data_IF_694540522644
#
_entry.id   IF_694540522644
#
_cell.length_a   1.000
_cell.length_b   1.000
_cell.length_c   1.000
_cell.angle_alpha   90.00
_cell.angle_beta   90.00
_cell.angle_gamma   90.00
#
_symmetry.space_group_name_H-M   'P 1'
#
loop_
_entity.id
_entity.type
_entity.pdbx_description
1 polymer ?
#
# COMPACT_ATOMS: atom_id res chain seq x y z
N UNK A 1 33.92 -15.30 1.74
CA UNK A 1 32.99 -14.33 1.15
C UNK A 1 31.67 -15.36 1.11
N UNK A 2 30.69 -15.33 2.34
CA UNK A 2 29.81 -16.36 2.32
C UNK A 2 28.57 -15.54 1.61
N UNK A 3 27.78 -15.73 0.24
CA UNK A 3 27.20 -15.73 -0.32
C UNK A 3 26.48 -15.65 0.40
N UNK A 4 25.63 -14.06 1.32
CA UNK A 4 23.71 -14.25 1.91
C UNK A 4 23.13 -14.74 1.10
N UNK A 5 22.46 -15.88 0.97
CA UNK A 5 21.20 -16.45 0.64
C UNK A 5 19.81 -15.31 0.85
N UNK A 6 19.79 -14.41 -0.69
CA UNK A 6 18.78 -13.25 -0.43
C UNK A 6 17.54 -14.20 -0.23
N UNK A 7 17.44 -13.89 0.85
CA UNK A 7 15.33 -14.51 1.45
C UNK A 7 14.84 -13.98 0.59
N UNK A 8 13.71 -14.60 0.66
CA UNK A 8 12.79 -14.30 -0.55
C UNK A 8 11.65 -13.30 0.38
N UNK A 9 11.51 -12.39 0.39
CA UNK A 9 10.73 -11.05 0.83
C UNK A 9 9.49 -11.20 0.12
N UNK A 10 8.77 -11.75 1.11
CA UNK A 10 7.44 -11.59 0.21
C UNK A 10 6.73 -10.26 0.12
N UNK A 11 5.62 -9.72 -0.78
CA UNK A 11 5.01 -8.84 -1.17
C UNK A 11 4.40 -7.77 0.61
N UNK A 12 4.78 -6.81 0.95
CA UNK A 12 4.19 -6.52 2.33
C UNK A 12 5.35 -6.73 3.71
N UNK A 13 6.63 -7.02 3.21
CA UNK A 13 7.54 -7.49 4.11
C UNK A 13 9.18 -7.05 4.23
N UNK A 14 9.60 -6.88 5.27
CA UNK A 14 10.98 -6.02 5.02
C UNK A 14 12.08 -7.11 5.57
N UNK A 15 13.28 -6.85 5.48
CA UNK A 15 14.29 -7.73 6.03
C UNK A 15 14.93 -7.84 7.45
N UNK A 16 13.87 -6.88 8.35
CA UNK A 16 14.10 -6.32 9.50
C UNK A 16 13.88 -8.24 10.48
N UNK A 17 14.36 -7.84 11.87
CA UNK A 17 13.88 -9.10 12.15
C UNK A 17 11.93 -8.83 13.34
N UNK A 18 11.76 -9.82 13.24
CA UNK A 18 10.28 -9.37 13.50
C UNK A 18 10.26 -9.02 14.20
N UNK A 19 10.66 -8.61 15.77
CA UNK A 19 10.85 -8.00 17.08
C UNK A 19 11.49 -6.50 16.58
N UNK A 20 11.77 -6.02 15.39
CA UNK A 20 12.33 -4.77 14.92
C UNK A 20 11.21 -3.81 15.15
N UNK A 21 11.64 -2.33 15.48
CA UNK A 21 10.76 -1.13 16.32
C UNK A 21 10.35 -0.46 14.16
N UNK A 22 9.05 -0.46 13.82
CA UNK A 22 9.20 0.49 12.98
C UNK A 22 9.48 1.90 13.08
N UNK A 23 10.02 2.22 12.13
CA UNK A 23 10.89 3.93 12.36
C UNK A 23 9.94 4.31 11.07
N UNK A 24 9.73 5.94 11.40
CA UNK A 24 9.04 7.02 10.40
C UNK A 24 10.33 7.21 9.57
N UNK A 25 9.61 6.91 8.28
CA UNK A 25 11.16 7.60 7.22
C UNK A 25 11.08 9.10 7.29
N UNK A 26 12.42 9.47 7.02
CA UNK A 26 12.47 11.01 6.87
C UNK A 26 11.41 11.28 5.86
N UNK A 27 10.94 12.67 6.27
CA UNK A 27 10.26 13.65 5.41
C UNK A 27 8.59 13.33 5.65
N UNK A 28 8.59 12.58 6.78
CA UNK A 28 6.74 12.69 7.31
C UNK A 28 6.90 13.46 8.76
N UNK A 29 5.34 14.06 8.94
CA UNK A 29 5.12 14.45 10.25
C UNK A 29 4.38 13.76 10.94
N UNK A 30 4.62 14.16 12.10
CA UNK A 30 3.55 13.63 13.51
C UNK A 30 2.02 13.77 12.93
N UNK A 31 1.87 14.39 11.83
CA UNK A 31 0.13 13.90 11.01
C UNK A 31 0.29 13.30 9.93
N UNK A 32 1.57 12.16 9.87
CA UNK A 32 1.52 11.17 9.08
C UNK A 32 1.15 10.10 9.97
N UNK A 33 0.27 8.74 9.72
CA UNK A 33 0.30 7.72 10.13
C UNK A 33 1.50 6.99 10.18
N UNK A 34 1.64 6.27 12.02
CA UNK A 34 2.50 6.10 12.47
C UNK A 34 2.97 5.17 11.97
N UNK A 35 4.24 4.44 11.52
CA UNK A 35 4.29 3.30 10.93
C UNK A 35 4.29 1.91 12.05
N UNK A 36 3.69 0.97 11.22
CA UNK A 36 3.41 -0.22 12.06
C UNK A 36 3.62 -1.55 11.47
N UNK A 37 4.18 -2.65 12.38
CA UNK A 37 3.88 -3.98 10.63
C UNK A 37 3.08 -4.66 11.20
N UNK A 38 2.01 -3.97 11.83
CA UNK A 38 1.01 -4.83 12.17
C UNK A 38 -0.17 -4.68 10.59
N UNK A 39 -0.37 -3.30 10.56
CA UNK A 39 -1.20 -2.75 9.33
C UNK A 39 -0.33 -2.44 8.09
N UNK A 40 -0.42 -3.15 7.23
CA UNK A 40 0.42 -2.93 6.10
C UNK A 40 0.53 -1.25 5.36
N UNK A 41 -0.96 -0.79 5.61
CA UNK A 41 -1.09 0.34 5.09
C UNK A 41 -0.25 1.88 5.30
N UNK A 42 0.06 1.36 7.00
CA UNK A 42 0.68 1.98 7.91
C UNK A 42 2.41 1.84 7.59
N UNK A 43 2.86 0.97 7.02
CA UNK A 43 4.15 0.41 6.58
C UNK A 43 4.78 1.01 5.59
N UNK A 44 3.82 1.96 4.77
CA UNK A 44 4.00 3.05 3.37
C UNK A 44 4.71 4.09 4.32
N UNK A 45 5.09 4.55 5.62
CA UNK A 45 5.59 5.67 6.47
C UNK A 45 6.44 5.19 7.04
N UNK A 46 7.07 3.76 6.89
CA UNK A 46 8.06 3.15 7.66
C UNK A 46 9.61 3.45 6.78
N UNK A 47 10.75 3.89 7.34
CA UNK A 47 11.93 3.77 7.08
C UNK A 47 12.51 2.54 6.56
N UNK A 48 11.76 1.73 6.80
CA UNK A 48 12.65 -0.09 6.23
C UNK A 48 11.41 -0.45 5.41
N UNK A 49 10.10 0.34 4.62
CA UNK A 49 9.69 -0.44 3.86
C UNK A 49 10.31 -0.23 2.10
N UNK A 50 9.93 -1.35 1.81
CA UNK A 50 10.87 -1.85 0.36
C UNK A 50 9.21 -2.39 -0.34
N UNK A 51 9.71 -2.40 -1.39
CA UNK A 51 8.71 -3.23 -2.69
C UNK A 51 10.09 -3.69 -4.00
N UNK A 52 9.37 -4.74 -4.49
CA UNK A 52 10.16 -5.21 -5.93
C UNK A 52 9.90 -4.38 -7.29
N UNK A 53 8.78 -3.77 -7.06
CA UNK A 53 8.18 -2.79 -7.78
C UNK A 53 7.53 -3.45 -9.35
N UNK A 54 7.38 -4.70 -8.79
CA UNK A 54 6.66 -5.67 -10.43
C UNK A 54 5.12 -5.62 -10.17
N UNK A 55 4.59 -6.37 -10.91
CA UNK A 55 3.23 -6.14 -10.96
C UNK A 55 2.42 -6.24 -9.82
N UNK A 56 2.73 -7.28 -9.18
CA UNK A 56 2.16 -8.03 -7.89
C UNK A 56 1.97 -6.38 -7.14
N UNK A 57 3.33 -6.20 -6.85
CA UNK A 57 3.27 -5.09 -5.42
C UNK A 57 2.33 -3.91 -6.41
N UNK A 58 2.60 -3.58 -7.52
CA UNK A 58 1.70 -1.96 -8.07
C UNK A 58 0.48 -2.35 -8.03
N UNK A 59 -0.14 -4.19 -8.15
CA UNK A 59 -1.57 -4.20 -8.01
C UNK A 59 -1.93 -3.97 -6.58
N UNK A 60 -0.91 -4.70 -5.69
CA UNK A 60 -1.70 -4.58 -4.25
C UNK A 60 -1.70 -3.07 -3.86
N UNK A 61 -0.60 -2.03 -4.37
CA UNK A 61 -0.62 -1.12 -4.15
C UNK A 61 -1.93 0.22 -4.42
N UNK A 62 -2.49 0.12 -5.72
CA UNK A 62 -3.62 0.41 -6.58
C UNK A 62 -4.89 -0.18 -5.88
N UNK A 63 -4.96 -1.78 -5.30
CA UNK A 63 -6.00 -1.86 -4.64
C UNK A 63 -6.63 -1.45 -3.65
N UNK A 64 -5.33 -1.23 -2.74
CA UNK A 64 -5.25 -0.52 -1.66
C UNK A 64 -6.10 0.78 -1.43
N UNK A 65 -5.44 2.09 -2.49
CA UNK A 65 -6.04 2.84 -3.07
C UNK A 65 -7.20 2.89 -3.39
N UNK A 66 -7.76 1.91 -4.23
CA UNK A 66 -8.86 1.84 -4.82
C UNK A 66 -10.25 1.37 -3.55
N UNK A 67 -9.81 0.47 -2.66
CA UNK A 67 -10.31 0.51 -1.36
C UNK A 67 -11.01 1.48 -0.59
N UNK A 68 -9.62 2.49 -0.09
CA UNK A 68 -9.46 3.52 0.28
C UNK A 68 -10.42 4.81 -0.03
N UNK A 69 -10.54 4.82 -1.45
CA UNK A 69 -11.33 5.88 -2.27
C UNK A 69 -12.57 5.41 -2.03
N UNK A 70 -13.28 4.16 -2.23
CA UNK A 70 -14.26 3.74 -2.50
C UNK A 70 -15.09 3.39 -1.21
N UNK A 71 -14.06 3.60 0.18
CA UNK A 71 -14.79 3.41 2.12
C UNK A 71 -15.33 4.83 2.34
N UNK A 72 -16.01 5.33 1.45
CA UNK A 72 -16.61 7.04 2.04
C UNK A 72 -17.96 6.77 2.05
N UNK A 73 -17.96 5.91 3.22
CA UNK A 73 -19.33 5.18 4.07
C UNK A 73 -19.05 6.07 5.09
N UNK A 74 -20.63 6.74 5.62
CA UNK A 74 -20.98 7.62 6.91
C UNK A 74 -20.06 8.51 7.27
N UNK A 75 -18.90 8.95 7.27
CA UNK A 75 -18.11 9.85 7.51
C UNK A 75 -18.15 11.22 6.83
N UNK A 76 -17.64 12.56 7.88
CA UNK A 76 -17.86 13.55 6.85
C UNK A 76 -16.21 13.71 6.00
N UNK A 77 -17.03 14.63 4.53
CA UNK A 77 -15.67 14.07 3.95
C UNK A 77 -14.40 14.98 4.53
N UNK A 78 -14.57 15.90 5.79
CA UNK A 78 -13.27 16.32 5.69
C UNK A 78 -12.74 15.10 7.30
N UNK A 79 -13.62 14.34 7.58
CA UNK A 79 -12.82 12.98 8.63
C UNK A 79 -12.36 12.01 7.60
N UNK A 80 -12.70 11.89 6.62
CA UNK A 80 -12.23 10.80 5.43
C UNK A 80 -10.88 11.30 4.90
N UNK A 81 -11.07 12.44 4.63
CA UNK A 81 -9.82 12.86 4.23
C UNK A 81 -8.48 13.38 4.99
N UNK A 82 -9.05 13.47 6.43
CA UNK A 82 -8.00 13.54 7.46
C UNK A 82 -7.45 12.19 7.45
N UNK A 83 -8.40 11.14 7.57
CA UNK A 83 -7.93 9.70 7.93
C UNK A 83 -7.19 9.35 6.34
N UNK A 84 -7.72 9.09 5.69
CA UNK A 84 -6.72 8.05 4.33
C UNK A 84 -6.46 9.27 3.50
N UNK A 85 -6.18 10.38 3.70
CA UNK A 85 -5.48 11.32 2.51
C UNK A 85 -3.91 10.99 2.43
N UNK A 86 -3.34 11.32 3.86
CA UNK A 86 -2.21 10.62 4.27
C UNK A 86 -1.55 9.47 3.08
N UNK A 87 -2.21 8.52 3.64
CA UNK A 87 -2.11 7.13 2.69
C UNK A 87 -2.48 7.39 0.92
N UNK A 88 -3.64 7.76 0.63
CA UNK A 88 -3.73 7.77 -0.85
C UNK A 88 -2.54 8.61 -1.71
N UNK A 89 -2.31 9.72 -0.71
CA UNK A 89 -0.48 10.54 -1.60
C UNK A 89 0.28 10.08 -1.84
N UNK A 90 0.57 8.87 -0.25
CA UNK A 90 1.49 8.35 -0.49
C UNK A 90 1.45 7.10 -1.22
N UNK A 91 0.71 6.63 -1.78
CA UNK A 91 0.43 5.49 -2.67
C UNK A 91 0.54 6.29 -4.13
N UNK A 92 0.17 7.19 -4.49
CA UNK A 92 0.34 8.10 -5.65
C UNK A 92 1.33 8.80 -5.62
N UNK A 93 2.85 8.95 -5.01
CA UNK A 93 3.98 9.35 -4.62
C UNK A 93 5.19 7.88 -5.01
N UNK A 94 4.51 6.72 -4.58
CA UNK A 94 5.25 5.02 -4.53
C UNK A 94 5.08 5.00 -6.17
N UNK A 95 4.08 5.31 -6.64
CA UNK A 95 3.50 5.10 -7.95
C UNK A 95 4.13 5.56 -9.12
N UNK A 96 4.23 7.35 -9.13
CA UNK A 96 5.22 7.68 -9.05
C UNK A 96 6.38 7.93 -9.57
N UNK A 97 7.23 7.20 -8.37
CA UNK A 97 8.73 7.35 -7.67
C UNK A 97 9.06 5.66 -8.91
N UNK A 98 8.06 4.75 -8.66
CA UNK A 98 7.77 3.58 -9.94
C UNK A 98 8.18 4.01 -11.35
N UNK A 99 7.54 4.99 -12.02
CA UNK A 99 7.19 5.17 -13.00
C UNK A 99 9.12 5.38 -13.73
N UNK A 100 9.00 6.35 -13.03
CA UNK A 100 10.35 7.83 -12.81
C UNK A 100 11.15 6.66 -13.34
N UNK A 101 11.53 5.66 -12.44
CA UNK A 101 12.78 4.99 -12.12
C UNK A 101 12.56 3.81 -13.16
N UNK A 102 11.82 4.20 -14.29
CA UNK A 102 11.18 2.92 -15.51
C UNK A 102 11.02 1.77 -14.85
N UNK A 103 10.52 1.40 -13.96
CA UNK A 103 9.80 -0.64 -13.57
C UNK A 103 9.03 -0.62 -13.96
N UNK A 104 7.75 0.52 -14.08
CA UNK A 104 6.51 0.13 -14.73
C UNK A 104 6.24 1.24 -15.78
N UNK A 105 5.25 0.84 -16.36
CA UNK A 105 4.94 1.87 -17.92
C UNK A 105 3.85 2.52 -17.24
N UNK A 106 3.32 3.58 -17.75
CA UNK A 106 1.93 4.20 -17.54
C UNK A 106 0.80 3.46 -18.27
N UNK A 107 1.10 2.76 -19.25
CA UNK A 107 0.13 1.72 -19.86
C UNK A 107 -0.25 0.75 -18.84
N UNK A 108 0.77 0.05 -18.50
CA UNK A 108 0.78 -0.99 -17.32
C UNK A 108 -0.03 -0.66 -16.28
N UNK A 109 0.26 0.73 -15.72
CA UNK A 109 -0.20 0.96 -14.16
C UNK A 109 -2.25 1.36 -14.80
N UNK A 110 -2.24 1.62 -15.94
CA UNK A 110 -3.70 2.53 -16.20
C UNK A 110 -4.54 0.62 -16.30
N UNK A 111 -3.84 -0.01 -17.09
CA UNK A 111 -4.35 -1.81 -17.25
C UNK A 111 -4.47 -2.11 -16.10
N UNK A 112 -3.71 -2.19 -14.99
CA UNK A 112 -3.99 -2.43 -13.65
C UNK A 112 -5.17 -1.89 -12.78
N UNK A 113 -4.94 -0.37 -12.74
CA UNK A 113 -6.30 0.23 -12.52
C UNK A 113 -7.54 -0.13 -12.87
N UNK A 114 -7.45 -0.51 -14.45
CA UNK A 114 -8.75 -1.04 -15.16
C UNK A 114 -9.59 -2.37 -14.64
N UNK A 115 -8.24 -2.93 -14.27
CA UNK A 115 -8.68 -4.67 -13.91
C UNK A 115 -9.58 -4.45 -12.81
N UNK A 116 -8.78 -3.87 -12.06
CA UNK A 116 -9.18 -3.37 -10.10
C UNK A 116 -10.25 -2.93 -10.22
N UNK A 117 -10.76 -1.94 -10.56
CA UNK A 117 -12.10 -1.47 -11.43
C UNK A 117 -13.35 -3.00 -11.54
N UNK A 118 -12.76 -3.82 -12.23
CA UNK A 118 -13.68 -4.94 -12.43
C UNK A 118 -13.58 -6.29 -11.93
N UNK A 119 -12.89 -5.50 -10.29
CA UNK A 119 -13.09 -6.89 -9.39
C UNK A 119 -11.46 -7.30 -8.90
N UNK A 120 -10.66 -7.03 -10.23
CA UNK A 120 -9.42 -7.69 -10.44
C UNK A 120 -8.05 -7.29 -8.91
N UNK A 121 -8.97 -7.06 -7.75
CA UNK A 121 -8.24 -6.49 -6.51
C UNK A 121 -6.98 -8.08 -6.47
N UNK A 122 -5.98 -7.19 -5.72
CA UNK A 122 -4.41 -7.85 -5.03
C UNK A 122 -5.44 -9.02 -4.81
N UNK A 123 -4.78 -10.07 -4.80
CA UNK A 123 -4.98 -11.67 -3.79
C UNK A 123 -4.85 -10.80 -2.06
N UNK A 124 -4.39 -10.71 -1.63
CA UNK A 124 -4.39 -9.97 -0.27
C UNK A 124 -5.18 -9.41 -0.02
N UNK A 125 -5.69 -7.95 -0.93
CA UNK A 125 -6.96 -6.99 -0.84
C UNK A 125 -8.05 -8.35 -0.88
N UNK A 126 -8.41 -9.08 -1.68
CA UNK A 126 -9.21 -9.62 -2.22
C UNK A 126 -9.83 -10.57 -0.95
N UNK A 127 -9.12 -11.51 -0.26
CA UNK A 127 -9.01 -12.13 0.52
C UNK A 127 -9.74 -11.03 1.92
N UNK A 128 -9.52 -10.56 2.56
CA UNK A 128 -10.21 -9.38 3.49
C UNK A 128 -11.37 -8.41 2.93
N UNK A 129 -11.39 -8.26 1.18
CA UNK A 129 -12.47 -7.86 0.95
C UNK A 129 -13.65 -7.82 1.13
N UNK A 130 -14.24 -8.94 1.30
CA UNK A 130 -15.32 -9.77 1.69
C UNK A 130 -15.65 -9.57 3.17
N UNK A 131 -14.46 -9.93 3.77
CA UNK A 131 -15.03 -9.04 5.38
C UNK A 131 -14.78 -8.06 5.72
N UNK A 132 -14.46 -6.77 4.87
CA UNK A 132 -14.27 -5.69 4.98
C UNK A 132 -15.88 -4.95 4.71
N UNK A 133 -16.28 -5.92 3.53
CA UNK A 133 -17.40 -5.71 3.12
C UNK A 133 -18.75 -5.70 4.01
N UNK A 134 -18.54 -6.97 4.39
CA UNK A 134 -19.80 -7.27 4.98
C UNK A 134 -19.58 -6.94 6.79
N UNK A 135 -18.06 -5.66 7.45
CA UNK A 135 -18.12 -5.52 7.93
C UNK A 135 -18.65 -3.91 8.37
N UNK A 136 -19.15 -3.41 6.36
CA UNK A 136 -19.40 -2.36 6.57
C UNK A 136 -18.54 -1.04 6.75
N UNK A 137 -16.90 -1.30 6.63
CA UNK A 137 -15.94 -0.35 6.48
C UNK A 137 -15.70 -0.11 4.98
N UNK A 138 -16.31 -0.99 4.15
CA UNK A 138 -15.87 -0.43 2.48
C UNK A 138 -17.59 -0.94 1.67
N UNK A 139 -18.18 -0.06 0.63
CA UNK A 139 -18.98 -0.55 0.41
C UNK A 139 -18.99 -0.24 -1.33
#
# INVERSE_FOLDING_TARGET
MRKKTRAVIGVGSCEKAPDSIPERAPGFTLLSPAPTCRDPENCLFCAYYALHADEEDIRRLLSLHYLLKSSKVDNSLEHWENKFGPTLHRIDEIITAIEDAGKASGELIDTIRQEIKQGALDSFWAIHFDALVIAGVIL
#
